data_IF_703527146052
#
_entry.id   IF_703527146052
#
_cell.length_a   1.000
_cell.length_b   1.000
_cell.length_c   1.000
_cell.angle_alpha   90.00
_cell.angle_beta   90.00
_cell.angle_gamma   90.00
#
_symmetry.space_group_name_H-M   'P 1'
#
loop_
_entity.id
_entity.type
_entity.pdbx_description
1 polymer ?
#
# COMPACT_ATOMS: atom_id res chain seq x y z
N UNK A 1 7.55 -3.85 -28.03
CA UNK A 1 8.70 -3.07 -26.66
C UNK A 1 8.04 -1.95 -25.88
N UNK A 2 7.14 -1.09 -26.26
CA UNK A 2 7.12 -0.40 -25.49
C UNK A 2 5.72 -0.20 -24.07
N UNK A 3 5.06 -1.40 -24.91
CA UNK A 3 4.13 -1.95 -23.78
C UNK A 3 4.91 -3.04 -23.09
N UNK A 4 5.74 -3.38 -22.70
CA UNK A 4 6.45 -4.43 -22.48
C UNK A 4 6.94 -3.77 -21.08
N UNK A 5 7.75 -2.54 -21.92
CA UNK A 5 8.27 -1.85 -20.65
C UNK A 5 7.24 -1.09 -19.69
N UNK A 6 6.81 -0.73 -20.13
CA UNK A 6 5.25 0.19 -19.58
C UNK A 6 4.69 -1.43 -18.20
N UNK A 7 4.46 -2.38 -18.67
CA UNK A 7 3.84 -3.55 -18.17
C UNK A 7 5.11 -3.86 -16.74
N UNK A 8 6.26 -3.97 -17.13
CA UNK A 8 7.11 -4.16 -16.08
C UNK A 8 7.09 -2.88 -15.30
N UNK A 9 6.90 -1.37 -15.57
CA UNK A 9 6.63 -0.86 -14.50
C UNK A 9 5.72 -0.59 -13.76
N UNK A 10 4.81 -0.82 -14.39
CA UNK A 10 3.76 -1.12 -13.28
C UNK A 10 3.76 -2.37 -12.39
N UNK A 11 4.57 -2.70 -12.29
CA UNK A 11 4.14 -3.99 -11.48
C UNK A 11 5.95 -3.88 -10.27
N UNK A 12 6.76 -3.65 -10.90
CA UNK A 12 7.92 -2.93 -10.11
C UNK A 12 7.30 -1.47 -9.06
N UNK A 13 6.17 -0.35 -9.40
CA UNK A 13 5.53 0.23 -8.58
C UNK A 13 4.59 -0.27 -7.49
N UNK A 14 4.19 -1.11 -8.04
CA UNK A 14 3.09 -2.30 -7.26
C UNK A 14 3.98 -2.38 -6.11
N UNK A 15 4.94 -3.54 -6.14
CA UNK A 15 5.86 -4.36 -5.64
C UNK A 15 6.92 -3.41 -4.36
N UNK A 16 6.93 -2.00 -4.67
CA UNK A 16 7.76 -1.23 -3.92
C UNK A 16 7.27 -0.81 -2.52
N UNK A 17 5.96 -0.61 -2.53
CA UNK A 17 5.30 -0.17 -1.52
C UNK A 17 4.97 -1.73 -0.27
N UNK A 18 4.85 -2.67 -0.88
CA UNK A 18 5.15 -4.13 -0.11
C UNK A 18 6.05 -3.88 0.70
N UNK A 19 7.28 -3.71 0.55
CA UNK A 19 8.72 -3.45 0.90
C UNK A 19 8.87 -2.73 1.64
N UNK A 20 7.94 -1.37 1.77
CA UNK A 20 7.89 -0.13 2.81
C UNK A 20 7.00 -0.56 3.77
N UNK A 21 5.91 -1.03 3.79
CA UNK A 21 5.30 -1.46 4.99
C UNK A 21 5.94 -2.58 5.66
N UNK A 22 6.39 -3.78 4.81
CA UNK A 22 7.41 -4.68 5.92
C UNK A 22 8.75 -3.75 6.77
N UNK A 23 9.53 -2.69 5.76
CA UNK A 23 10.58 -1.63 6.44
C UNK A 23 9.69 -0.75 7.38
N UNK A 24 8.57 -0.30 7.52
CA UNK A 24 8.09 0.51 8.51
C UNK A 24 7.53 -0.49 9.87
N UNK A 25 7.28 -1.70 9.59
CA UNK A 25 6.61 -2.83 11.00
C UNK A 25 8.04 -3.07 11.81
N UNK A 26 9.44 -3.15 10.98
CA UNK A 26 10.01 -3.40 11.45
C UNK A 26 10.96 -2.25 11.97
N UNK A 27 10.59 -1.20 11.48
CA UNK A 27 11.59 0.35 11.97
C UNK A 27 10.52 0.81 13.48
N UNK A 28 9.22 0.22 14.10
CA UNK A 28 8.57 0.36 14.99
C UNK A 28 9.20 -1.21 15.94
N UNK A 29 9.86 -1.86 15.66
CA UNK A 29 10.35 -2.63 16.64
C UNK A 29 9.95 -4.09 16.63
N UNK A 30 9.05 -4.30 15.56
CA UNK A 30 8.00 -5.44 15.90
C UNK A 30 9.05 -6.85 14.77
N UNK A 31 9.04 -7.58 15.52
CA UNK A 31 10.01 -9.26 15.07
C UNK A 31 9.42 -9.84 14.05
N UNK A 32 10.14 -9.77 12.75
CA UNK A 32 9.15 -10.45 11.72
C UNK A 32 8.98 -12.53 11.83
N UNK A 33 7.91 -12.66 11.85
CA UNK A 33 7.45 -13.70 12.49
C UNK A 33 6.55 -13.91 13.90
N UNK A 34 6.24 -12.91 14.36
CA UNK A 34 5.09 -12.93 15.33
C UNK A 34 4.05 -12.09 14.91
N UNK A 35 3.07 -12.43 15.76
CA UNK A 35 1.97 -11.82 15.64
C UNK A 35 1.61 -10.36 15.68
N UNK A 36 2.55 -9.52 16.18
CA UNK A 36 2.56 -7.98 16.16
C UNK A 36 2.85 -7.75 14.85
N UNK A 37 3.75 -8.77 14.36
CA UNK A 37 4.07 -7.80 13.32
C UNK A 37 3.21 -8.07 11.82
N UNK A 38 2.40 -9.12 12.25
CA UNK A 38 0.96 -9.66 11.31
C UNK A 38 0.13 -8.77 11.49
N UNK A 39 -0.07 -8.06 12.80
CA UNK A 39 -1.11 -7.30 13.31
C UNK A 39 -0.97 -5.99 12.29
N UNK A 40 1.00 -5.89 12.70
CA UNK A 40 0.77 -4.08 12.21
C UNK A 40 1.01 -4.42 10.64
N UNK A 41 1.25 -5.53 9.79
CA UNK A 41 1.02 -5.55 8.49
C UNK A 41 -0.48 -5.69 7.81
N UNK A 42 -1.11 -5.99 8.54
CA UNK A 42 -2.91 -6.38 8.64
C UNK A 42 -3.44 -5.29 8.43
N UNK A 43 -2.95 -3.91 9.37
CA UNK A 43 -3.77 -3.01 9.45
C UNK A 43 -3.19 -1.89 8.30
N UNK A 44 -1.80 -2.00 7.70
CA UNK A 44 -1.24 -1.14 7.09
C UNK A 44 -1.88 -1.42 5.28
N UNK A 45 -2.82 -3.20 5.41
CA UNK A 45 -2.95 -3.11 4.46
C UNK A 45 -4.22 -2.86 4.27
N UNK A 46 -4.60 -2.70 5.47
CA UNK A 46 -6.36 -2.26 5.32
C UNK A 46 -6.57 -0.79 5.02
N UNK A 47 -5.32 -0.09 5.61
CA UNK A 47 -5.31 1.41 5.64
C UNK A 47 -4.98 1.96 4.11
N UNK A 48 -4.65 1.06 3.19
CA UNK A 48 -4.60 1.21 1.84
C UNK A 48 -5.38 0.97 1.54
N UNK A 49 -6.13 0.01 1.15
CA UNK A 49 -7.52 -0.33 0.50
C UNK A 49 -8.64 0.51 0.77
N UNK A 50 -8.51 1.36 2.37
CA UNK A 50 -9.50 2.57 2.40
C UNK A 50 -9.13 3.81 1.90
N UNK A 51 -7.98 3.66 1.83
CA UNK A 51 -7.05 5.16 0.73
C UNK A 51 -7.56 4.85 -0.50
N UNK A 52 -7.61 3.43 -1.36
CA UNK A 52 -8.13 3.36 -2.99
C UNK A 52 -9.75 3.56 -2.77
N UNK A 53 -10.07 2.93 -1.89
CA UNK A 53 -12.05 3.56 -1.75
C UNK A 53 -12.37 4.77 -1.73
N UNK A 54 -11.47 6.02 -0.70
CA UNK A 54 -12.06 6.90 -0.76
C UNK A 54 -11.70 8.34 -1.67
N UNK A 55 -10.54 7.80 -2.46
CA UNK A 55 -10.20 7.93 -3.71
C UNK A 55 -11.51 7.75 -4.66
N UNK A 56 -12.23 6.75 -4.77
CA UNK A 56 -13.27 6.56 -5.64
C UNK A 56 -14.68 7.38 -5.02
N UNK A 57 -14.49 7.49 -3.59
CA UNK A 57 -16.19 8.33 -2.87
C UNK A 57 -15.40 9.68 -2.45
N UNK A 58 -15.07 10.79 -3.44
CA UNK A 58 -14.62 11.93 -3.12
C UNK A 58 -15.80 12.88 -3.58
N UNK A 59 -16.62 13.33 -2.95
CA UNK A 59 -17.88 13.76 -3.34
C UNK A 59 -17.20 15.02 -4.02
N UNK A 60 -17.69 15.13 -5.20
CA UNK A 60 -17.58 15.93 -6.30
C UNK A 60 -18.00 17.32 -5.59
N UNK A 61 -17.08 18.15 -4.88
CA UNK A 61 -17.84 19.63 -4.55
C UNK A 61 -18.25 20.17 -5.31
N UNK A 62 -19.82 20.31 -5.87
CA UNK A 62 -20.07 21.29 -6.52
C UNK A 62 -20.10 22.59 -6.12
N UNK A 63 -19.77 23.56 -6.41
CA UNK A 63 -19.12 25.16 -6.29
C UNK A 63 -20.29 25.87 -6.78
N UNK A 64 -21.60 25.78 -6.62
CA UNK A 64 -22.76 26.31 -6.79
C UNK A 64 -23.06 27.55 -5.56
#
# INVERSE_FOLDING_TARGET
MRILIILCLLTVIAGCETVEQENRCSGYGFVRGTDAYANCLQRLDMSREYRFRRGYDSPMYDYD
#
